data_IF_932247560505
#
_entry.id   IF_932247560505
#
_cell.length_a   1.000
_cell.length_b   1.000
_cell.length_c   1.000
_cell.angle_alpha   90.00
_cell.angle_beta   90.00
_cell.angle_gamma   90.00
#
_symmetry.space_group_name_H-M   'P 1'
#
loop_
_entity.id
_entity.type
_entity.pdbx_description
1 polymer ?
#
# COMPACT_ATOMS: atom_id res chain seq x y z
N UNK A 1 -39.86 26.45 -55.24
CA UNK A 1 -38.69 26.11 -54.19
C UNK A 1 -38.69 25.50 -53.46
N UNK A 2 -37.87 24.30 -53.66
CA UNK A 2 -37.60 23.17 -51.83
C UNK A 2 -36.66 23.66 -51.42
N UNK A 3 -36.41 24.06 -50.25
CA UNK A 3 -35.46 24.42 -49.54
C UNK A 3 -34.37 23.36 -49.26
N UNK A 4 -32.97 23.87 -49.82
CA UNK A 4 -31.77 22.87 -49.66
C UNK A 4 -31.13 22.18 -48.07
N UNK A 5 -31.01 20.87 -48.18
CA UNK A 5 -31.01 20.21 -46.64
C UNK A 5 -29.53 20.78 -46.85
N UNK A 6 -29.15 21.09 -45.67
CA UNK A 6 -27.93 21.21 -45.28
C UNK A 6 -27.38 20.28 -44.84
N UNK A 7 -26.08 19.17 -45.56
CA UNK A 7 -25.24 18.11 -45.11
C UNK A 7 -24.63 18.88 -43.71
N UNK A 8 -25.24 17.98 -42.77
CA UNK A 8 -24.03 18.37 -41.26
C UNK A 8 -22.92 17.13 -41.36
N UNK A 9 -21.75 17.18 -41.96
CA UNK A 9 -20.47 16.51 -41.98
C UNK A 9 -19.86 16.65 -40.55
N UNK A 10 -20.22 15.46 -40.16
CA UNK A 10 -19.73 14.89 -38.16
C UNK A 10 -18.15 14.95 -38.98
N UNK A 11 -17.23 15.94 -37.84
CA UNK A 11 -15.67 15.63 -38.23
C UNK A 11 -15.54 14.46 -37.31
N UNK A 12 -14.70 13.90 -38.06
CA UNK A 12 -14.27 12.63 -37.93
C UNK A 12 -12.78 12.75 -36.59
N UNK A 13 -12.89 12.45 -35.54
CA UNK A 13 -11.89 12.61 -34.66
C UNK A 13 -9.96 12.49 -35.13
N UNK A 14 -9.57 13.85 -35.53
CA UNK A 14 -8.54 13.13 -35.67
C UNK A 14 -7.28 12.89 -34.85
N UNK A 15 -6.72 11.68 -34.71
CA UNK A 15 -5.81 11.54 -34.18
C UNK A 15 -4.44 12.92 -34.06
N UNK A 16 -4.11 13.61 -33.46
CA UNK A 16 -3.13 14.34 -33.42
C UNK A 16 -1.58 13.87 -32.99
N UNK A 17 -0.82 14.11 -33.25
CA UNK A 17 0.64 14.14 -32.81
C UNK A 17 0.92 14.41 -31.54
N UNK A 18 0.29 15.48 -30.95
CA UNK A 18 0.36 15.64 -29.58
C UNK A 18 -0.31 14.52 -28.57
N UNK A 19 -1.83 13.53 -29.21
CA UNK A 19 -2.32 12.90 -28.39
C UNK A 19 -1.64 11.68 -28.81
N UNK A 20 -1.28 11.26 -29.44
CA UNK A 20 -0.49 9.95 -29.40
C UNK A 20 1.17 10.22 -28.80
N UNK A 21 1.81 11.96 -28.31
CA UNK A 21 2.81 12.01 -27.76
C UNK A 21 2.29 11.40 -26.31
N UNK A 22 1.10 12.13 -26.16
CA UNK A 22 0.68 12.03 -24.24
C UNK A 22 0.16 10.65 -24.45
N UNK A 23 -0.11 9.94 -25.03
CA UNK A 23 -0.63 8.56 -24.65
C UNK A 23 0.92 7.55 -24.70
N UNK A 24 2.07 7.83 -25.53
CA UNK A 24 3.28 7.17 -25.35
C UNK A 24 3.51 7.57 -24.01
N UNK A 25 3.80 8.70 -23.71
CA UNK A 25 4.06 9.73 -22.13
C UNK A 25 3.89 9.23 -20.70
N UNK A 26 2.13 8.51 -20.99
CA UNK A 26 0.77 8.28 -20.16
C UNK A 26 1.35 6.79 -20.26
N UNK A 27 2.06 5.74 -21.24
CA UNK A 27 2.32 4.47 -21.23
C UNK A 27 3.26 4.17 -20.63
N UNK A 28 4.84 4.79 -21.02
CA UNK A 28 6.00 5.13 -20.14
C UNK A 28 5.76 5.59 -18.76
N UNK A 29 4.87 6.41 -18.07
CA UNK A 29 4.88 6.48 -17.23
C UNK A 29 4.38 5.50 -16.42
N UNK A 30 3.03 4.70 -16.50
CA UNK A 30 2.46 3.28 -16.55
C UNK A 30 3.48 2.51 -16.01
N UNK A 31 4.21 2.22 -17.08
CA UNK A 31 4.77 1.02 -16.81
C UNK A 31 5.92 1.29 -16.21
N UNK A 32 7.15 2.48 -16.04
CA UNK A 32 7.65 3.01 -15.00
C UNK A 32 6.96 2.64 -13.27
N UNK A 33 5.77 3.36 -13.48
CA UNK A 33 5.23 2.92 -11.85
C UNK A 33 5.13 1.32 -11.87
N UNK A 34 4.80 0.94 -13.28
CA UNK A 34 4.21 -0.59 -12.88
C UNK A 34 5.68 -1.54 -12.46
N UNK A 35 6.75 -0.93 -13.20
CA UNK A 35 8.10 -1.82 -12.45
C UNK A 35 8.39 -1.68 -11.31
N UNK A 36 7.78 -0.21 -10.59
CA UNK A 36 8.41 0.26 -8.87
C UNK A 36 7.28 -0.50 -8.35
N UNK A 37 5.85 -0.63 -8.73
CA UNK A 37 4.90 -1.39 -7.75
C UNK A 37 4.55 -2.38 -7.56
N UNK A 38 5.35 -3.82 -7.59
CA UNK A 38 5.43 -4.88 -7.70
C UNK A 38 5.62 -5.36 -6.38
N UNK A 39 4.54 -6.04 -5.81
CA UNK A 39 4.87 -6.88 -5.12
C UNK A 39 5.39 -8.54 -5.00
N UNK A 40 6.85 -8.47 -4.49
CA UNK A 40 7.40 -9.60 -4.44
C UNK A 40 7.19 -10.52 -3.04
N UNK A 41 6.72 -11.83 -2.98
CA UNK A 41 6.51 -12.62 -2.01
C UNK A 41 8.13 -12.60 -0.53
N UNK A 42 9.18 -12.50 -1.54
CA UNK A 42 10.15 -13.02 -0.85
C UNK A 42 10.38 -11.63 -0.09
N UNK A 43 9.76 -11.19 0.40
CA UNK A 43 9.72 -9.93 0.98
C UNK A 43 8.78 -10.00 2.65
N UNK A 44 8.38 -11.37 2.43
CA UNK A 44 7.09 -11.56 4.25
C UNK A 44 5.85 -10.37 3.79
N UNK A 45 5.77 -10.40 5.43
CA UNK A 45 4.62 -9.66 6.10
C UNK A 45 4.92 -8.32 5.86
N UNK A 46 6.72 -7.69 5.79
CA UNK A 46 6.87 -6.85 5.81
C UNK A 46 6.81 -6.12 4.34
N UNK A 47 7.00 -7.03 3.05
CA UNK A 47 6.98 -6.40 2.10
C UNK A 47 5.18 -6.23 1.72
N UNK A 48 4.68 -7.21 1.92
CA UNK A 48 3.03 -7.15 1.77
C UNK A 48 2.47 -5.64 2.36
N UNK A 49 2.86 -5.23 3.23
CA UNK A 49 2.18 -3.87 4.13
C UNK A 49 2.82 -2.89 3.07
N UNK A 50 3.96 -2.86 2.44
CA UNK A 50 4.94 -1.57 2.15
C UNK A 50 4.04 -1.14 0.82
N UNK A 51 3.88 -2.66 0.54
CA UNK A 51 2.99 -2.95 -0.95
C UNK A 51 1.41 -2.38 -0.58
N UNK A 52 0.74 -2.91 0.47
CA UNK A 52 -0.33 -1.79 0.92
C UNK A 52 -0.31 -0.18 0.81
N UNK A 53 0.58 -0.32 1.74
CA UNK A 53 0.82 1.59 2.07
C UNK A 53 1.34 2.08 0.55
N UNK A 54 1.89 1.87 0.01
CA UNK A 54 2.66 2.63 -1.40
C UNK A 54 0.80 2.34 -2.45
N UNK A 55 0.16 1.15 -2.47
CA UNK A 55 -1.57 1.20 -3.60
C UNK A 55 -1.84 2.41 -2.55
N UNK A 56 -1.88 2.08 -1.41
CA UNK A 56 -3.02 3.84 -0.16
C UNK A 56 -2.58 4.87 -1.14
N UNK A 57 -1.23 5.44 -1.29
CA UNK A 57 -0.60 6.53 -1.60
C UNK A 57 -0.90 6.94 -3.13
N UNK A 58 -0.50 5.64 -4.27
CA UNK A 58 -0.99 6.14 -5.61
C UNK A 58 -2.34 6.17 -5.69
N UNK A 59 -3.63 5.57 -4.93
CA UNK A 59 -5.08 5.43 -5.21
C UNK A 59 -5.52 6.73 -4.40
N UNK A 60 -4.70 7.33 -3.74
CA UNK A 60 -5.18 9.05 -3.32
C UNK A 60 -4.46 9.97 -4.32
N UNK A 61 -2.93 9.92 -4.59
CA UNK A 61 -2.64 10.56 -6.14
C UNK A 61 -3.50 11.06 -6.92
N UNK A 62 -3.58 8.93 -7.76
CA UNK A 62 -4.42 9.58 -8.70
C UNK A 62 -6.40 9.45 -8.59
N UNK A 63 -6.65 10.09 -7.46
CA UNK A 63 -8.31 9.79 -7.54
C UNK A 63 -8.80 8.93 -7.95
N UNK A 64 -8.37 7.22 -7.68
CA UNK A 64 -8.58 6.61 -8.62
C UNK A 64 -9.90 6.28 -7.66
N UNK A 65 -11.32 5.27 -8.69
CA UNK A 65 -12.84 5.53 -8.17
C UNK A 65 -12.92 4.36 -7.27
N UNK A 66 -13.74 4.30 -6.07
CA UNK A 66 -14.25 3.20 -5.46
C UNK A 66 -14.51 2.62 -6.49
N UNK A 67 -14.22 0.95 -5.96
CA UNK A 67 -14.53 -0.21 -7.03
C UNK A 67 -13.28 -0.41 -8.03
N UNK A 68 -12.46 0.32 -8.76
CA UNK A 68 -11.54 0.15 -9.49
C UNK A 68 -10.17 0.16 -9.15
N UNK A 69 -9.83 0.44 -7.69
CA UNK A 69 -8.73 0.16 -6.55
C UNK A 69 -8.50 -1.44 -6.54
N UNK A 70 -9.30 -2.53 -6.59
CA UNK A 70 -8.59 -3.85 -6.82
C UNK A 70 -8.21 -4.42 -7.76
N UNK A 71 -9.07 -3.92 -9.16
CA UNK A 71 -8.26 -3.94 -10.74
C UNK A 71 -7.26 -3.43 -10.25
N UNK A 72 -6.60 -2.11 -10.30
CA UNK A 72 -5.38 -1.85 -10.35
C UNK A 72 -4.46 -2.29 -9.42
N UNK A 73 -4.96 -2.89 -7.86
CA UNK A 73 -3.86 -3.19 -7.37
C UNK A 73 -3.57 -4.68 -8.19
N UNK A 74 -4.78 -5.81 -8.37
CA UNK A 74 -4.43 -7.12 -8.91
C UNK A 74 -3.69 -7.00 -9.63
N UNK A 75 -3.47 -6.16 -10.67
CA UNK A 75 -2.74 -5.98 -12.23
C UNK A 75 -1.53 -5.63 -11.50
N UNK A 76 -0.79 -5.43 -10.21
CA UNK A 76 0.46 -5.11 -9.95
C UNK A 76 1.30 -6.50 -9.21
N UNK A 77 0.41 -7.52 -9.17
CA UNK A 77 0.51 -8.59 -8.46
C UNK A 77 1.49 -9.27 -9.73
N UNK A 78 2.38 -10.22 -9.02
CA UNK A 78 3.55 -11.00 -9.29
C UNK A 78 4.15 -12.52 -8.89
N UNK A 79 4.36 -13.25 -9.63
CA UNK A 79 4.52 -14.56 -9.28
C UNK A 79 3.13 -15.33 -8.44
N UNK A 80 3.59 -15.75 -7.01
CA UNK A 80 3.11 -16.32 -6.51
C UNK A 80 1.76 -15.59 -6.07
N UNK A 81 1.64 -14.54 -5.28
CA UNK A 81 0.35 -13.58 -5.31
C UNK A 81 -0.45 -13.32 -6.35
N UNK A 82 0.07 -13.34 -7.63
CA UNK A 82 -0.50 -13.38 -9.10
C UNK A 82 -1.37 -14.82 -9.38
N UNK A 83 -0.46 -15.89 -8.88
CA UNK A 83 -1.28 -17.41 -9.01
C UNK A 83 -2.75 -17.02 -8.01
N UNK A 84 -2.41 -16.83 -7.03
CA UNK A 84 -3.42 -17.28 -5.84
C UNK A 84 -4.58 -16.29 -6.31
N UNK A 85 -4.22 -14.90 -6.31
CA UNK A 85 -5.48 -14.01 -7.48
C UNK A 85 -6.22 -14.76 -8.01
N UNK A 86 -5.29 -15.52 -9.37
CA UNK A 86 -6.25 -15.84 -10.60
C UNK A 86 -6.70 -17.16 -9.91
N UNK A 87 -6.37 -18.04 -8.62
CA UNK A 87 -7.50 -18.86 -8.46
C UNK A 87 -8.98 -17.92 -7.46
N UNK A 88 -8.57 -17.40 -6.78
CA UNK A 88 -9.62 -15.97 -6.80
C UNK A 88 -10.64 -15.68 -7.82
N UNK A 89 -9.96 -15.49 -8.77
CA UNK A 89 -10.84 -14.78 -9.92
C UNK A 89 -11.52 -16.41 -10.65
N UNK A 90 -11.36 -17.63 -10.97
CA UNK A 90 -11.92 -18.54 -10.90
C UNK A 90 -12.74 -19.42 -10.38
N UNK A 91 -12.38 -18.98 -9.18
CA UNK A 91 -13.66 -19.59 -8.26
C UNK A 91 -14.52 -18.67 -8.00
N UNK A 92 -14.73 -17.18 -7.74
CA UNK A 92 -15.95 -16.05 -7.42
C UNK A 92 -16.27 -16.00 -8.82
N UNK A 93 -15.59 -15.61 -10.03
CA UNK A 93 -15.81 -14.90 -11.37
C UNK A 93 -15.33 -13.85 -11.45
N UNK A 94 -14.72 -12.87 -12.53
CA UNK A 94 -14.02 -12.15 -12.99
C UNK A 94 -14.82 -10.83 -12.48
N UNK A 95 -15.88 -10.73 -12.60
CA UNK A 95 -16.71 -9.24 -12.09
C UNK A 95 -16.79 -9.53 -10.28
N UNK A 96 -17.22 -10.48 -9.85
CA UNK A 96 -17.27 -10.59 -8.59
C UNK A 96 -16.23 -10.69 -7.55
N UNK A 97 -14.90 -11.19 -8.01
CA UNK A 97 -13.74 -10.86 -7.41
C UNK A 97 -12.96 -9.32 -7.64
N UNK A 98 -13.43 -8.49 -8.52
CA UNK A 98 -13.27 -7.51 -8.66
C UNK A 98 -13.97 -6.17 -7.92
N UNK A 99 -15.53 -6.51 -7.75
CA UNK A 99 -16.46 -5.73 -7.50
C UNK A 99 -16.20 -6.18 -5.78
N UNK A 100 -15.14 -6.64 -5.19
CA UNK A 100 -14.72 -7.30 -3.73
C UNK A 100 -14.67 -5.65 -2.75
N UNK A 101 -14.99 -5.42 -1.69
CA UNK A 101 -14.11 -4.31 -0.87
C UNK A 101 -13.13 -4.29 -0.92
N UNK A 102 -12.18 -3.20 -1.00
CA UNK A 102 -10.88 -3.46 -1.11
C UNK A 102 -10.32 -4.00 0.46
N UNK A 103 -10.83 -3.47 1.75
CA UNK A 103 -10.87 -4.15 2.88
C UNK A 103 -10.78 -5.64 2.91
N UNK A 104 -11.47 -6.12 2.16
CA UNK A 104 -11.83 -7.61 2.55
C UNK A 104 -10.49 -8.08 1.67
N UNK A 105 -9.78 -7.86 0.10
CA UNK A 105 -9.08 -8.04 -0.42
C UNK A 105 -7.75 -7.86 0.37
N UNK A 106 -7.49 -6.80 1.35
CA UNK A 106 -6.50 -6.69 2.31
C UNK A 106 -6.06 -8.03 3.36
N UNK A 107 -7.33 -8.26 3.94
CA UNK A 107 -7.37 -9.35 4.64
C UNK A 107 -7.05 -10.40 4.06
N UNK A 108 -7.91 -10.65 2.84
CA UNK A 108 -7.21 -12.17 2.65
C UNK A 108 -5.64 -12.36 1.61
N UNK A 109 -5.52 -11.13 1.67
CA UNK A 109 -3.99 -11.23 1.24
C UNK A 109 -3.44 -11.13 2.70
N UNK A 110 -3.68 -10.39 3.52
CA UNK A 110 -2.93 -11.10 4.93
C UNK A 110 -2.84 -12.52 5.91
N UNK A 111 -3.78 -13.06 5.48
CA UNK A 111 -4.24 -14.42 5.67
C UNK A 111 -3.70 -15.13 5.11
N UNK A 112 -2.91 -15.13 3.90
CA UNK A 112 -2.55 -16.35 3.20
C UNK A 112 -0.53 -15.43 3.32
N UNK A 113 -0.32 -14.39 3.26
CA UNK A 113 0.81 -14.09 2.93
C UNK A 113 1.43 -13.69 4.22
N UNK A 114 0.67 -13.48 5.56
CA UNK A 114 1.55 -13.47 6.50
C UNK A 114 1.25 -14.04 7.64
N UNK A 115 1.92 -15.89 7.65
CA UNK A 115 1.80 -16.66 8.47
C UNK A 115 1.96 -16.21 9.83
N UNK A 116 1.49 -16.80 10.39
CA UNK A 116 1.20 -16.15 12.03
C UNK A 116 2.50 -16.11 12.69
N UNK A 117 3.15 -16.93 12.44
CA UNK A 117 4.48 -17.36 13.37
C UNK A 117 5.42 -16.21 12.72
N UNK A 118 5.27 -15.80 11.87
CA UNK A 118 6.19 -14.32 11.40
C UNK A 118 6.16 -12.95 12.07
N UNK A 119 4.21 -12.82 12.05
CA UNK A 119 3.45 -11.92 12.55
C UNK A 119 3.55 -11.99 13.88
N UNK A 120 3.83 -13.44 14.79
CA UNK A 120 4.43 -13.28 16.09
C UNK A 120 5.75 -12.69 16.58
N UNK A 121 6.46 -13.18 15.61
CA UNK A 121 7.98 -12.75 15.29
C UNK A 121 8.26 -11.54 15.70
N UNK A 122 7.16 -10.36 14.92
CA UNK A 122 7.42 -9.23 14.56
C UNK A 122 7.03 -8.63 15.58
N UNK A 123 6.12 -9.12 16.08
CA UNK A 123 5.30 -8.61 17.47
C UNK A 123 6.49 -8.97 18.42
N UNK A 124 7.45 -9.82 18.92
CA UNK A 124 8.18 -9.76 19.50
C UNK A 124 8.96 -9.13 19.59
N UNK A 125 9.77 -8.56 18.71
CA UNK A 125 10.62 -7.91 18.15
C UNK A 125 10.16 -6.39 18.42
N UNK A 126 9.24 -6.52 18.59
CA UNK A 126 8.18 -4.66 18.49
C UNK A 126 8.46 -4.36 20.45
N UNK A 127 8.26 -5.42 20.77
CA UNK A 127 8.05 -5.63 22.73
C UNK A 127 9.63 -5.32 22.70
N UNK A 128 10.60 -5.69 22.30
CA UNK A 128 12.20 -6.29 22.72
C UNK A 128 13.02 -4.86 22.05
N UNK A 129 12.61 -4.19 20.99
CA UNK A 129 13.27 -3.40 20.28
C UNK A 129 13.53 -2.30 21.37
N UNK A 130 15.19 -2.08 20.90
CA UNK A 130 16.03 -1.50 22.11
C UNK A 130 16.85 -0.42 20.87
N UNK A 131 16.97 0.68 21.35
CA UNK A 131 18.03 1.85 20.77
C UNK A 131 19.75 1.33 21.04
N UNK A 132 20.01 0.79 20.16
CA UNK A 132 21.35 0.72 19.82
C UNK A 132 22.40 2.01 19.34
N UNK A 133 23.47 1.23 19.99
CA UNK A 133 24.55 2.63 19.28
C UNK A 133 24.23 4.16 19.45
N UNK A 134 22.97 4.42 20.41
CA UNK A 134 22.63 6.32 20.31
C UNK A 134 21.95 6.51 18.63
N UNK A 135 21.69 5.66 17.82
CA UNK A 135 21.47 5.59 16.50
C UNK A 135 19.79 6.02 16.53
N UNK A 136 18.92 7.41 16.86
CA UNK A 136 17.70 7.29 17.16
C UNK A 136 16.72 7.18 16.08
N UNK A 137 17.51 7.81 14.75
CA UNK A 137 16.78 7.53 13.25
C UNK A 137 16.89 5.97 13.61
N UNK A 138 17.68 5.67 13.23
CA UNK A 138 17.65 3.66 12.72
C UNK A 138 17.01 3.16 13.75
N UNK A 139 16.39 3.47 15.32
CA UNK A 139 15.49 3.11 15.68
C UNK A 139 13.98 3.10 15.98
N UNK A 140 14.07 4.59 15.43
CA UNK A 140 12.46 5.30 15.20
C UNK A 140 11.86 4.55 14.18
N UNK A 141 12.64 4.36 12.97
CA UNK A 141 12.60 3.88 12.01
C UNK A 141 11.72 2.47 11.72
N UNK A 142 12.66 1.87 12.61
CA UNK A 142 12.82 0.07 12.72
C UNK A 142 10.98 0.03 13.72
N UNK A 143 11.13 0.75 14.61
CA UNK A 143 9.95 1.13 15.46
C UNK A 143 8.69 1.51 14.58
N UNK A 144 8.51 2.16 13.72
CA UNK A 144 7.73 2.88 12.68
C UNK A 144 7.14 1.09 12.01
N UNK A 145 8.52 0.50 11.60
CA UNK A 145 7.77 -0.47 10.35
C UNK A 145 7.58 -1.60 11.12
N UNK A 146 7.73 -1.81 12.53
CA UNK A 146 6.98 -2.60 13.39
C UNK A 146 5.68 -2.47 14.02
N UNK A 147 5.33 -1.38 14.16
CA UNK A 147 4.10 -0.61 14.70
C UNK A 147 3.11 -0.66 13.47
N UNK A 148 3.54 -0.44 12.74
CA UNK A 148 2.76 -0.53 11.19
C UNK A 148 2.42 -2.31 10.87
N UNK A 149 3.07 -3.09 10.71
CA UNK A 149 2.76 -4.34 10.54
C UNK A 149 1.95 -4.94 11.71
N UNK A 150 2.38 -4.61 13.36
CA UNK A 150 1.86 -5.53 14.07
C UNK A 150 0.62 -3.98 14.91
N UNK A 151 -0.59 -3.51 14.25
CA UNK A 151 -1.36 -2.67 14.79
C UNK A 151 -2.07 -2.94 15.69
N UNK A 152 -2.55 -4.70 16.02
CA UNK A 152 -2.85 -4.87 17.49
C UNK A 152 -2.20 -4.91 18.77
N UNK A 153 -0.72 -4.80 18.39
CA UNK A 153 0.25 -4.80 19.45
C UNK A 153 0.30 -3.07 19.86
N UNK A 154 0.51 -2.31 18.97
CA UNK A 154 0.46 -0.53 18.95
C UNK A 154 -1.45 -0.05 19.31
N UNK A 155 -2.08 -0.86 19.96
CA UNK A 155 -4.02 -0.54 20.03
C UNK A 155 -4.36 1.11 19.71
N UNK A 156 -3.32 1.65 20.23
CA UNK A 156 -3.36 3.28 20.33
C UNK A 156 -2.18 4.12 20.37
N UNK A 157 -2.38 5.36 20.45
CA UNK A 157 -1.30 6.33 20.44
C UNK A 157 -0.54 6.24 21.96
N UNK A 158 -1.30 5.67 22.88
CA UNK A 158 -0.62 6.01 24.35
C UNK A 158 0.33 4.86 24.70
N UNK A 159 -0.46 3.51 23.53
CA UNK A 159 0.10 2.49 24.18
C UNK A 159 1.90 2.62 23.19
N UNK A 160 1.66 2.89 21.83
CA UNK A 160 2.93 2.99 21.34
C UNK A 160 4.08 4.29 21.67
N UNK A 161 3.41 5.41 22.05
CA UNK A 161 4.57 6.01 22.92
C UNK A 161 5.03 5.22 23.77
N UNK A 162 4.33 4.35 25.13
CA UNK A 162 4.72 3.65 25.33
C UNK A 162 6.19 2.38 25.66
N UNK A 163 5.46 2.09 24.24
CA UNK A 163 6.68 0.60 23.87
C UNK A 163 7.88 1.42 23.10
N UNK A 164 7.43 2.94 22.77
CA UNK A 164 8.73 3.50 21.88
C UNK A 164 9.32 4.02 23.15
N UNK A 165 8.97 4.16 24.51
CA UNK A 165 9.95 4.85 25.22
C UNK A 165 10.47 3.59 26.00
N UNK A 166 9.68 2.66 26.17
CA UNK A 166 10.20 1.53 26.80
C UNK A 166 11.66 0.79 26.27
N UNK A 167 12.17 0.78 24.88
CA UNK A 167 13.16 0.47 24.11
C UNK A 167 14.46 1.08 24.10
N UNK A 168 13.68 2.84 25.32
CA UNK A 168 15.25 3.82 24.85
C UNK A 168 16.05 3.59 26.47
N UNK A 169 17.55 4.19 26.25
CA UNK A 169 17.97 3.76 27.57
C UNK A 169 17.67 4.40 28.34
N UNK A 170 17.87 4.38 30.07
CA UNK A 170 17.81 5.48 31.04
C UNK A 170 17.89 6.91 31.09
N UNK A 171 19.20 7.41 30.42
CA UNK A 171 19.90 8.30 29.96
C UNK A 171 18.66 9.01 29.89
N UNK A 172 18.34 8.67 28.48
CA UNK A 172 17.04 9.20 27.37
C UNK A 172 15.69 9.17 27.94
N UNK A 173 15.54 8.08 28.64
CA UNK A 173 14.22 8.55 29.44
C UNK A 173 13.84 9.20 30.36
N UNK A 174 14.89 9.88 31.44
CA UNK A 174 15.08 10.92 32.37
C UNK A 174 14.45 11.79 31.81
N UNK A 175 14.35 12.22 30.39
CA UNK A 175 14.34 13.77 30.15
C UNK A 175 12.94 13.30 29.12
N UNK A 176 12.53 12.40 28.24
CA UNK A 176 11.25 12.30 27.80
C UNK A 176 10.07 11.61 28.65
N UNK A 177 10.63 11.04 30.16
CA UNK A 177 9.13 11.02 30.84
C UNK A 177 8.68 12.29 31.06
N UNK A 178 9.59 12.99 31.83
CA UNK A 178 9.44 14.74 31.90
C UNK A 178 8.22 15.31 31.22
N UNK A 179 8.82 15.28 29.83
CA UNK A 179 7.61 15.84 28.87
C UNK A 179 6.58 15.16 28.63
N UNK A 180 5.74 14.07 28.80
CA UNK A 180 4.64 13.52 28.70
C UNK A 180 4.35 13.52 27.52
N UNK A 181 4.99 13.45 26.48
CA UNK A 181 4.27 12.79 25.24
C UNK A 181 3.26 12.56 24.67
N UNK A 182 1.86 12.99 23.96
CA UNK A 182 1.20 12.71 23.43
C UNK A 182 0.69 11.62 22.16
N UNK A 183 1.99 11.84 21.41
CA UNK A 183 1.63 11.58 20.07
C UNK A 183 3.55 11.46 20.05
N UNK A 184 3.61 10.61 19.02
CA UNK A 184 5.03 10.26 17.94
C UNK A 184 4.70 11.05 16.94
N UNK A 185 5.44 12.26 17.00
CA UNK A 185 5.24 13.39 16.04
C UNK A 185 6.73 13.87 15.90
#
# INVERSE_FOLDING_TARGET
MPPKRRSQTNPQPTLTQKAVNQFVRDGIEAAIRDEQERFHETEGAVGLVRWFEKMENTFKISKCAEGKNVKFATATLHGRALTWWNSQVATLGREVANERPRTEVKQMMTDVFCPTEEVQSLEDELRHLKLKDMNIAAYTERFNELALLCPDAVLNEKKKVELYIKGLPEIIKGETTSSRPATLN
#
